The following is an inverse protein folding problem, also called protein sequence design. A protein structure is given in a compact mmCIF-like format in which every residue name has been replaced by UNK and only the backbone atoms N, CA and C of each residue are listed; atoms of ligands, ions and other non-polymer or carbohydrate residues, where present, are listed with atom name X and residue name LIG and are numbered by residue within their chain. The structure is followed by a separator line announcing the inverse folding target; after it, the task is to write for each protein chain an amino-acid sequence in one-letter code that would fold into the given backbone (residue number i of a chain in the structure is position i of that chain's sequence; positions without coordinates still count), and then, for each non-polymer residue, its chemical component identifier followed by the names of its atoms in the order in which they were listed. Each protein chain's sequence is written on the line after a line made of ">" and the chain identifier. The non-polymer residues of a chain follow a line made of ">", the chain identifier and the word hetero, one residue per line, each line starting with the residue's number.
data_IF_368930329794
#
_entry.id   IF_368930329794
#
_cell.length_a   1.000
_cell.length_b   1.000
_cell.length_c   1.000
_cell.angle_alpha   90.00
_cell.angle_beta   90.00
_cell.angle_gamma   90.00
#
_symmetry.space_group_name_H-M   'P 1'
#
loop_
_entity.id
_entity.type
_entity.pdbx_description
1 polymer ?
#
# COMPACT_ATOMS: atom_id res chain seq x y z
N UNK A 1 -10.31 -1.17 12.79
CA UNK A 1 -11.45 -1.81 11.89
C UNK A 1 -10.59 -2.90 11.27
N UNK A 2 -11.86 -3.13 10.29
CA UNK A 2 -11.57 -4.70 9.47
C UNK A 2 -10.15 -4.27 8.47
N UNK A 3 -9.27 -5.16 8.57
CA UNK A 3 -7.92 -4.83 7.91
C UNK A 3 -7.69 -6.03 6.81
N UNK A 4 -8.56 -6.90 6.76
CA UNK A 4 -9.17 -8.33 5.99
C UNK A 4 -8.70 -7.74 4.37
N UNK A 5 -8.24 -8.55 3.68
CA UNK A 5 -7.37 -7.84 1.76
C UNK A 5 -6.67 -6.32 2.19
N UNK A 6 -5.90 -5.92 3.43
CA UNK A 6 -4.81 -4.65 3.29
C UNK A 6 -3.75 -5.33 3.65
N UNK A 7 -2.29 -5.10 3.60
CA UNK A 7 -1.22 -5.33 3.75
C UNK A 7 -0.45 -4.83 5.19
N UNK A 8 -1.65 -4.83 6.12
CA UNK A 8 -1.28 -4.06 7.61
C UNK A 8 -0.09 -4.86 7.99
N UNK A 9 0.75 -5.99 8.30
CA UNK A 9 2.10 -6.42 8.64
C UNK A 9 3.18 -5.88 7.94
N UNK A 10 3.07 -6.03 6.28
CA UNK A 10 3.80 -5.88 5.45
C UNK A 10 4.43 -4.14 5.52
N UNK A 11 3.59 -3.47 5.70
CA UNK A 11 3.52 -1.75 5.71
C UNK A 11 3.57 -1.39 7.23
N UNK A 12 3.35 -2.25 8.44
CA UNK A 12 4.04 -2.01 10.19
C UNK A 12 5.59 -2.61 9.77
N UNK A 13 5.73 -3.36 9.39
CA UNK A 13 7.46 -3.84 9.54
C UNK A 13 7.79 -3.27 8.06
N UNK A 14 7.56 -2.68 6.96
CA UNK A 14 8.32 -1.60 6.36
C UNK A 14 8.59 -0.83 6.97
N UNK A 15 7.96 0.13 7.71
CA UNK A 15 7.81 1.46 8.80
C UNK A 15 8.79 1.54 10.07
N UNK A 16 9.09 0.57 10.53
CA UNK A 16 9.62 -0.18 11.21
C UNK A 16 10.74 -0.56 11.24
N UNK A 17 11.33 -1.40 10.39
CA UNK A 17 12.24 -1.50 9.48
C UNK A 17 13.16 0.02 9.01
N UNK A 18 12.20 0.65 8.27
CA UNK A 18 13.05 1.91 7.92
C UNK A 18 13.34 3.37 8.94
N UNK A 19 12.14 2.91 10.07
CA UNK A 19 12.36 4.19 11.43
C UNK A 19 14.23 3.61 12.16
N UNK A 20 13.98 2.21 11.97
CA UNK A 20 15.06 1.73 12.73
C UNK A 20 16.42 1.88 11.71
N UNK A 21 15.92 1.87 10.69
CA UNK A 21 17.31 2.42 10.03
C UNK A 21 18.04 3.94 9.91
N UNK A 22 17.14 4.52 10.01
CA UNK A 22 17.02 6.15 10.10
C UNK A 22 17.61 6.18 11.46
N UNK A 23 17.09 5.86 12.93
CA UNK A 23 17.55 6.15 14.18
C UNK A 23 19.07 5.33 14.29
N UNK A 24 19.57 4.20 13.32
CA UNK A 24 20.42 3.82 13.83
C UNK A 24 21.99 4.60 13.06
N UNK A 25 21.52 4.99 11.68
CA UNK A 25 22.30 6.03 11.10
C UNK A 25 22.34 7.58 11.72
N UNK A 26 21.31 8.25 12.41
CA UNK A 26 21.12 9.63 13.37
C UNK A 26 22.24 9.10 14.52
N UNK A 27 22.14 7.88 15.20
CA UNK A 27 22.38 7.03 16.70
C UNK A 27 21.55 7.86 17.24
N UNK A 28 20.35 7.96 16.65
CA UNK A 28 19.12 8.78 17.70
C UNK A 28 18.14 8.40 17.23
N UNK A 29 16.92 8.43 18.27
CA UNK A 29 15.21 8.77 17.76
C UNK A 29 14.73 9.62 17.16
N UNK A 30 14.93 10.71 17.39
CA UNK A 30 14.43 12.26 17.23
C UNK A 30 13.34 12.13 16.30
N UNK A 31 13.73 11.63 15.14
CA UNK A 31 12.60 11.53 14.03
C UNK A 31 11.68 10.69 14.20
N UNK A 32 11.48 9.26 14.87
CA UNK A 32 10.63 8.78 15.51
C UNK A 32 9.97 8.81 16.44
N UNK A 33 10.62 9.88 17.14
CA UNK A 33 10.05 9.71 18.78
C UNK A 33 8.53 11.62 18.51
N UNK A 34 8.67 11.64 17.07
CA UNK A 34 7.41 12.65 16.73
C UNK A 34 6.79 11.93 16.29
N UNK A 35 6.29 10.71 15.88
CA UNK A 35 5.38 9.65 15.87
C UNK A 35 5.30 8.34 16.79
N UNK A 36 6.07 7.80 17.70
CA UNK A 36 6.35 7.31 18.72
C UNK A 36 4.89 6.21 19.16
N UNK A 37 3.52 7.18 18.93
CA UNK A 37 2.46 6.31 19.55
C UNK A 37 1.93 5.64 18.39
N UNK A 38 2.19 6.12 16.85
CA UNK A 38 1.62 5.42 16.11
C UNK A 38 2.74 4.39 15.60
N UNK A 39 4.25 4.71 15.81
CA UNK A 39 4.94 2.96 15.74
C UNK A 39 4.82 2.38 17.21
N UNK A 40 4.73 2.58 18.08
CA UNK A 40 4.46 1.45 19.27
C UNK A 40 2.87 0.83 18.56
N UNK A 41 1.85 1.02 18.07
CA UNK A 41 0.40 0.71 17.23
C UNK A 41 0.96 -0.04 16.79
N UNK A 42 2.03 0.01 15.39
CA UNK A 42 2.55 -1.06 14.40
C UNK A 42 3.32 -1.68 15.35
N UNK A 43 4.00 -1.84 16.17
CA UNK A 43 4.69 -3.05 16.78
C UNK A 43 3.81 -3.71 17.67
N UNK A 44 2.65 -3.23 18.33
CA UNK A 44 1.89 -3.86 19.17
C UNK A 44 1.01 -4.91 18.34
N UNK A 45 0.75 -4.34 17.04
CA UNK A 45 -0.01 -5.34 15.72
C UNK A 45 0.97 -6.37 15.28
N UNK A 46 2.25 -5.74 14.98
CA UNK A 46 3.25 -7.20 15.22
C UNK A 46 3.07 -7.97 15.83
N UNK A 47 3.62 -7.62 17.25
CA UNK A 47 3.10 -8.77 18.21
C UNK A 47 2.06 -9.51 18.46
N UNK A 48 1.21 -8.96 17.96
CA UNK A 48 -0.71 -9.79 17.88
C UNK A 48 -0.82 -10.79 16.68
N UNK A 49 -0.01 -10.34 15.45
CA UNK A 49 -0.50 -10.57 14.33
C UNK A 49 0.75 -11.22 13.42
N UNK A 50 1.84 -10.48 14.06
CA UNK A 50 2.77 -10.62 13.13
C UNK A 50 3.21 -12.09 12.55
N UNK A 51 3.44 -12.69 13.56
CA UNK A 51 4.11 -14.48 13.54
C UNK A 51 3.27 -15.26 12.15
N UNK A 52 2.25 -15.84 12.26
CA UNK A 52 1.23 -16.33 11.85
C UNK A 52 0.00 -15.93 11.10
N UNK A 53 -0.23 -15.95 10.03
CA UNK A 53 -1.78 -15.22 9.51
C UNK A 53 -2.51 -15.61 8.59
N UNK A 54 -3.53 -16.17 8.98
CA UNK A 54 -4.48 -17.13 7.81
C UNK A 54 -4.71 -16.02 6.28
N UNK A 55 -5.21 -14.77 7.15
CA UNK A 55 -5.29 -13.87 5.99
C UNK A 55 -5.17 -12.10 5.93
N UNK A 56 -3.76 -11.85 5.44
CA UNK A 56 -3.56 -10.28 4.78
C UNK A 56 -2.95 -10.40 3.19
N UNK A 57 -3.05 -9.59 2.66
CA UNK A 57 -2.07 -9.60 1.58
C UNK A 57 -0.93 -8.79 1.75
N UNK A 58 0.26 -9.36 0.59
CA UNK A 58 1.48 -8.99 0.95
C UNK A 58 1.73 -8.54 -0.33
N UNK A 59 3.45 -7.99 -0.39
CA UNK A 59 3.83 -7.55 -1.80
C UNK A 59 4.03 -8.20 -3.14
N UNK A 60 4.20 -9.60 -2.65
CA UNK A 60 3.73 -10.56 -3.50
C UNK A 60 2.73 -11.04 -4.11
N UNK A 61 1.32 -10.18 -3.72
CA UNK A 61 0.33 -11.24 -4.00
C UNK A 61 0.01 -11.22 -5.77
N UNK A 62 0.90 -10.08 -6.26
CA UNK A 62 0.62 -10.19 -7.63
C UNK A 62 0.76 -11.83 -8.31
N UNK A 63 1.27 -12.45 -7.84
CA UNK A 63 1.71 -14.04 -7.80
C UNK A 63 0.68 -14.97 -6.91
N UNK A 64 -0.29 -14.32 -6.16
CA UNK A 64 -1.67 -14.58 -5.91
C UNK A 64 -1.77 -14.79 -4.24
N UNK A 65 -2.67 -14.80 -3.56
CA UNK A 65 -2.67 -14.55 -2.07
C UNK A 65 -2.02 -15.91 -1.28
N UNK A 66 -1.47 -15.41 -0.07
CA UNK A 66 -0.62 -16.58 0.29
C UNK A 66 -0.69 -16.41 2.02
N UNK A 67 -1.18 -16.93 2.10
CA UNK A 67 -2.07 -17.37 3.98
C UNK A 67 -0.22 -17.73 4.32
N UNK A 68 0.02 -17.63 5.83
CA UNK A 68 1.08 -18.56 6.42
C UNK A 68 2.28 -18.15 5.85
N UNK A 69 2.41 -16.77 5.45
CA UNK A 69 4.04 -16.67 4.58
C UNK A 69 4.95 -16.48 5.40
N UNK A 70 6.01 -17.47 5.32
CA UNK A 70 7.34 -17.48 5.99
C UNK A 70 8.46 -16.53 5.72
N UNK A 71 8.33 -15.92 4.67
CA UNK A 71 8.56 -14.40 5.00
C UNK A 71 8.61 -13.54 5.38
N UNK A 72 7.08 -12.80 5.23
CA UNK A 72 6.46 -12.38 5.70
C UNK A 72 6.75 -11.88 7.11
N UNK A 73 6.31 -13.30 7.86
CA UNK A 73 6.84 -13.64 9.12
C UNK A 73 8.06 -13.31 9.75
N UNK A 74 9.11 -13.12 8.60
CA UNK A 74 10.98 -13.23 9.02
C UNK A 74 10.80 -11.64 9.06
N UNK A 75 9.80 -10.71 7.96
CA UNK A 75 9.99 -9.22 8.17
C UNK A 75 9.01 -8.61 9.56
N UNK A 76 8.17 -9.70 10.34
CA UNK A 76 7.81 -8.75 11.10
C UNK A 76 8.91 -9.17 12.41
N UNK A 77 9.56 -10.54 12.52
CA UNK A 77 10.60 -10.59 13.56
C UNK A 77 11.73 -9.16 13.03
N UNK A 78 12.08 -8.91 12.21
CA UNK A 78 13.40 -8.12 11.79
C UNK A 78 12.60 -6.97 12.57
N UNK A 79 11.35 -6.49 11.90
CA UNK A 79 10.75 -5.55 12.22
C UNK A 79 10.46 -5.12 13.92
N UNK A 80 9.91 -6.22 14.47
CA UNK A 80 10.21 -6.01 16.14
C UNK A 80 11.96 -5.55 16.78
N UNK A 81 12.89 -6.20 16.58
CA UNK A 81 14.09 -5.87 16.27
C UNK A 81 14.44 -5.07 16.39
N UNK A 82 14.13 -4.45 15.07
CA UNK A 82 14.29 -2.79 14.71
C UNK A 82 13.47 -1.70 15.55
N UNK A 83 12.28 -2.25 16.08
CA UNK A 83 11.70 -1.34 17.48
C UNK A 83 12.38 -1.66 18.36
N UNK A 84 12.97 -2.56 19.07
CA UNK A 84 13.30 -3.05 20.20
C UNK A 84 14.86 -2.31 20.54
N UNK A 85 15.46 -2.22 18.91
CA UNK A 85 17.00 -1.16 18.89
C UNK A 85 16.49 0.31 19.36
N UNK A 86 15.35 0.79 18.23
CA UNK A 86 14.95 2.09 18.87
C UNK A 86 14.47 2.13 20.28
N UNK A 87 13.89 1.49 20.66
CA UNK A 87 13.85 1.56 22.35
C UNK A 87 15.09 1.54 23.42
N UNK A 88 15.80 0.91 23.28
CA UNK A 88 17.16 0.92 23.60
C UNK A 88 18.01 2.25 23.73
N UNK A 89 17.90 2.98 22.32
CA UNK A 89 18.41 4.26 22.05
C UNK A 89 17.40 5.07 22.61
N UNK A 90 16.24 4.78 23.15
CA UNK A 90 15.20 6.10 23.69
C UNK A 90 15.54 5.81 25.13
N UNK A 91 16.82 4.86 26.09
CA UNK A 91 16.30 4.44 27.27
C UNK A 91 15.38 3.54 27.90
N UNK A 92 14.17 3.61 26.73
CA UNK A 92 13.58 2.19 27.41
C UNK A 92 13.82 0.81 27.75
N UNK A 93 14.70 0.62 28.57
CA UNK A 93 15.66 -0.58 28.34
C UNK A 93 14.42 -1.54 28.68
N UNK A 94 13.64 -1.25 29.50
CA UNK A 94 12.62 -2.68 30.08
C UNK A 94 11.84 -3.26 29.20
N UNK A 95 11.55 -2.05 28.27
CA UNK A 95 10.51 -2.35 26.84
C UNK A 95 11.35 -2.63 25.51
N UNK A 96 12.58 -2.66 25.78
CA UNK A 96 13.39 -2.88 24.34
C UNK A 96 13.80 -4.08 24.67
N UNK A 97 13.52 -4.70 26.40
CA UNK A 97 14.03 -6.51 26.69
C UNK A 97 12.68 -7.13 26.02
N UNK A 98 11.94 -6.27 26.69
CA UNK A 98 10.32 -7.48 26.49
C UNK A 98 10.08 -7.62 24.68
N UNK A 99 9.81 -6.37 24.06
CA UNK A 99 10.09 -6.76 22.73
C UNK A 99 11.47 -7.60 22.05
N UNK A 100 12.17 -7.35 22.45
CA UNK A 100 13.20 -8.41 22.10
C UNK A 100 13.66 -10.04 22.02
N UNK A 101 12.38 -10.14 23.91
CA UNK A 101 12.50 -11.77 23.69
C UNK A 101 11.54 -11.72 23.46
N UNK A 102 10.41 -11.09 22.88
CA UNK A 102 9.07 -11.64 22.19
C UNK A 102 9.72 -11.85 20.39
N UNK A 103 10.67 -11.24 20.14
CA UNK A 103 11.33 -11.81 18.42
C UNK A 103 12.60 -12.73 18.65
N UNK A 104 12.80 -13.22 19.54
CA UNK A 104 13.47 -14.38 19.85
C UNK A 104 12.95 -15.26 19.76
N UNK A 105 12.01 -15.33 20.78
CA UNK A 105 10.74 -16.31 20.81
C UNK A 105 10.07 -16.75 19.36
N UNK A 106 9.95 -15.33 19.10
CA UNK A 106 8.91 -15.91 17.54
C UNK A 106 10.38 -16.55 16.39
N UNK A 107 11.04 -16.25 16.81
CA UNK A 107 12.54 -16.66 15.71
C UNK A 107 12.66 -17.90 16.14
N UNK A 108 13.05 -18.28 17.36
CA UNK A 108 12.63 -19.90 17.77
C UNK A 108 11.28 -20.75 16.78
N UNK A 109 10.50 -20.46 17.44
CA UNK A 109 9.14 -20.56 16.39
C UNK A 109 9.40 -20.84 14.92
N UNK A 110 10.01 -19.88 14.51
CA UNK A 110 10.06 -19.92 12.80
C UNK A 110 11.03 -20.76 12.41
N UNK A 111 11.90 -20.78 13.28
CA UNK A 111 13.05 -21.69 12.84
C UNK A 111 12.56 -23.55 12.81
N UNK A 112 11.91 -23.85 13.94
CA UNK A 112 11.12 -25.01 13.91
C UNK A 112 10.11 -25.07 12.71
N UNK A 113 9.05 -24.19 12.97
CA UNK A 113 8.07 -24.18 11.68
C UNK A 113 8.23 -24.45 10.47
N UNK A 114 9.41 -22.99 9.98
CA UNK A 114 9.30 -23.37 8.61
C UNK A 114 10.30 -24.18 8.10
N UNK A 115 11.51 -24.71 8.98
CA UNK A 115 12.54 -25.54 8.00
C UNK A 115 11.97 -26.87 7.54
N UNK A 116 12.48 -27.21 6.23
CA UNK A 116 11.93 -28.27 5.65
C UNK A 116 13.77 -28.80 4.70
N UNK A 117 14.46 -29.86 5.49
CA UNK A 117 15.37 -30.52 5.51
C UNK A 117 16.17 -29.20 4.54
N UNK A 118 16.72 -28.97 3.46
CA UNK A 118 18.15 -28.00 2.99
C UNK A 118 17.22 -26.69 3.12
N UNK A 119 16.00 -26.30 2.95
CA UNK A 119 15.78 -24.65 2.88
C UNK A 119 14.52 -24.45 4.40
N UNK A 120 14.03 -23.31 4.07
CA UNK A 120 12.90 -22.75 4.43
C UNK A 120 11.77 -22.62 3.69
N UNK A 121 10.21 -22.77 3.91
CA UNK A 121 9.06 -22.95 3.51
C UNK A 121 8.58 -21.71 2.93
N UNK A 122 7.60 -22.06 1.95
CA UNK A 122 6.97 -20.89 1.02
C UNK A 122 5.70 -20.48 2.20
N UNK A 123 5.45 -21.46 2.69
CA UNK A 123 4.21 -20.84 3.65
C UNK A 123 4.19 -22.02 5.24
N UNK A 124 3.89 -21.61 6.01
CA UNK A 124 4.27 -22.81 7.21
C UNK A 124 3.28 -24.41 7.15
N UNK A 125 2.22 -24.20 6.23
CA UNK A 125 1.39 -25.38 5.95
C UNK A 125 1.98 -26.17 4.58
N UNK A 126 2.72 -25.27 4.22
CA UNK A 126 3.22 -26.28 2.96
C UNK A 126 4.39 -26.62 2.74
N UNK A 127 5.05 -28.11 3.03
CA UNK A 127 5.82 -28.51 3.00
C UNK A 127 5.85 -28.94 1.68
N UNK A 128 7.30 -29.55 1.09
CA UNK A 128 8.06 -29.32 -0.65
C UNK A 128 7.91 -27.79 -0.90
N UNK A 129 7.74 -27.13 -0.09
CA UNK A 129 7.66 -26.13 -0.94
C UNK A 129 9.07 -24.75 -0.76
N UNK A 130 9.13 -23.63 -1.47
CA UNK A 130 10.17 -23.21 -0.87
C UNK A 130 9.83 -20.75 -1.50
N UNK A 131 10.49 -20.23 -0.67
CA UNK A 131 10.54 -18.77 -1.25
C UNK A 131 11.81 -18.24 -1.19
N UNK A 132 12.34 -17.16 -1.63
CA UNK A 132 12.55 -16.13 -1.78
C UNK A 132 12.68 -15.60 -0.02
N UNK A 133 13.82 -15.36 1.01
CA UNK A 133 13.90 -15.29 1.97
C UNK A 133 14.29 -13.60 2.21
N UNK A 134 13.86 -12.81 1.18
CA UNK A 134 14.66 -11.65 0.92
C UNK A 134 14.19 -10.70 2.09
N UNK A 135 13.18 -10.88 3.17
CA UNK A 135 13.13 -9.73 4.28
C UNK A 135 13.17 -9.60 5.46
N UNK A 136 14.66 -11.08 5.73
CA UNK A 136 15.63 -11.05 6.39
C UNK A 136 16.84 -10.56 6.52
N UNK A 137 17.04 -10.20 4.90
CA UNK A 137 18.32 -9.55 5.20
C UNK A 137 18.60 -8.10 5.80
N UNK A 138 17.37 -7.53 6.48
CA UNK A 138 17.84 -6.77 7.34
C UNK A 138 18.45 -6.79 8.64
N UNK A 139 18.92 -8.35 8.91
CA UNK A 139 18.83 -8.82 10.56
C UNK A 139 20.13 -8.37 10.44
N UNK A 140 21.95 -8.85 9.47
CA UNK A 140 22.54 -7.71 8.77
C UNK A 140 22.99 -6.88 8.71
N UNK A 141 22.09 -6.33 7.83
CA UNK A 141 22.27 -4.67 8.03
C UNK A 141 22.18 -3.50 9.14
N UNK A 142 20.74 -4.23 9.92
CA UNK A 142 20.90 -3.44 11.24
C UNK A 142 21.48 -3.87 12.55
N UNK A 143 22.54 -4.95 12.18
CA UNK A 143 22.75 -5.46 13.26
C UNK A 143 21.71 -6.39 14.02
N UNK A 144 20.51 -6.36 13.68
CA UNK A 144 19.39 -6.96 14.56
C UNK A 144 20.04 -8.52 15.48
N UNK A 145 20.38 -9.28 14.22
CA UNK A 145 21.21 -10.56 14.87
C UNK A 145 19.81 -11.44 15.64
N UNK A 146 18.90 -11.71 15.21
CA UNK A 146 17.94 -12.65 15.63
C UNK A 146 17.73 -14.12 14.79
N UNK A 147 18.69 -13.87 13.60
CA UNK A 147 18.62 -15.18 13.03
C UNK A 147 20.05 -15.79 13.02
N UNK A 148 20.40 -17.03 12.90
CA UNK A 148 21.89 -17.62 13.08
C UNK A 148 22.04 -17.36 11.89
N UNK A 149 23.36 -17.36 11.36
CA UNK A 149 24.19 -17.18 10.20
C UNK A 149 24.05 -18.44 9.19
N UNK A 150 24.09 -19.43 9.91
CA UNK A 150 23.35 -21.03 9.57
C UNK A 150 22.05 -20.63 8.70
N UNK A 151 21.33 -20.54 8.75
CA UNK A 151 19.68 -20.09 7.71
C UNK A 151 20.29 -19.01 6.50
N UNK A 152 21.32 -18.19 6.47
CA UNK A 152 21.26 -17.31 5.47
C UNK A 152 22.40 -18.53 4.83
N UNK A 153 23.28 -18.70 4.91
CA UNK A 153 23.97 -20.27 4.41
C UNK A 153 23.68 -21.16 3.83
N UNK A 154 22.25 -21.95 4.42
CA UNK A 154 21.44 -22.74 4.39
C UNK A 154 20.66 -21.98 3.36
N UNK A 155 19.71 -21.18 3.24
CA UNK A 155 18.84 -20.53 1.95
C UNK A 155 19.89 -20.36 0.79
N UNK A 156 21.07 -19.71 0.89
CA UNK A 156 21.97 -19.37 0.09
C UNK A 156 22.50 -20.53 -1.06
N UNK A 157 22.69 -21.45 0.12
CA UNK A 157 23.18 -23.00 -0.83
C UNK A 157 22.14 -23.20 -1.15
N UNK A 158 21.25 -23.58 -0.97
CA UNK A 158 19.58 -23.84 -1.51
C UNK A 158 19.34 -23.21 -2.90
N UNK A 159 19.16 -21.95 -2.62
CA UNK A 159 18.88 -20.75 -3.78
C UNK A 159 19.99 -20.80 -5.48
N UNK A 160 21.33 -21.22 -4.61
CA UNK A 160 22.33 -21.84 -6.11
C UNK A 160 21.57 -23.08 -7.06
N UNK A 161 21.27 -24.00 -6.24
CA UNK A 161 20.76 -25.04 -7.09
C UNK A 161 19.22 -25.14 -7.59
N UNK A 162 18.58 -23.54 -7.79
CA UNK A 162 17.58 -23.00 -8.24
C UNK A 162 17.89 -22.06 -8.95
N UNK A 163 18.96 -21.59 -9.69
CA UNK A 163 19.31 -20.81 -10.58
C UNK A 163 18.84 -21.04 -12.05
N UNK A 164 17.76 -20.24 -12.49
CA UNK A 164 17.73 -20.84 -14.27
C UNK A 164 19.05 -19.52 -14.67
N UNK A 165 18.99 -19.59 -16.08
CA UNK A 165 19.92 -18.98 -16.93
C UNK A 165 19.87 -17.31 -16.83
N UNK A 166 18.52 -16.86 -16.47
CA UNK A 166 18.63 -15.15 -16.20
C UNK A 166 18.07 -14.48 -14.73
N UNK A 167 17.88 -16.12 -13.74
CA UNK A 167 18.00 -15.54 -12.30
C UNK A 167 17.12 -16.49 -11.58
N UNK A 168 17.33 -16.51 -10.25
CA UNK A 168 16.54 -16.95 -9.42
C UNK A 168 14.92 -16.97 -9.09
N UNK A 169 14.33 -18.18 -9.40
CA UNK A 169 12.56 -17.81 -9.47
C UNK A 169 12.48 -17.10 -8.12
N UNK A 170 10.78 -16.29 -7.80
CA UNK A 170 10.64 -16.13 -6.34
C UNK A 170 10.56 -16.87 -5.70
N UNK A 171 9.79 -17.89 -5.87
CA UNK A 171 9.53 -19.43 -5.24
C UNK A 171 9.02 -20.40 -5.84
N UNK A 172 8.59 -21.46 -5.57
CA UNK A 172 8.57 -23.06 -6.02
C UNK A 172 6.99 -22.50 -7.01
N UNK A 173 5.93 -21.35 -7.10
CA UNK A 173 5.43 -22.08 -7.89
C UNK A 173 5.25 -21.37 -9.34
N UNK A 174 6.33 -20.54 -9.97
CA UNK A 174 6.65 -19.91 -10.69
C UNK A 174 7.84 -19.71 -11.23
N UNK A 175 8.37 -19.59 -12.71
CA UNK A 175 9.55 -19.47 -13.34
C UNK A 175 9.93 -17.81 -13.30
N UNK A 176 9.09 -17.38 -13.03
CA UNK A 176 9.34 -15.98 -12.68
C UNK A 176 9.94 -14.87 -11.38
N UNK A 177 10.50 -14.09 -11.66
CA UNK A 177 11.07 -13.46 -10.10
C UNK A 177 10.95 -11.98 -10.44
N UNK A 178 11.39 -11.36 -8.99
CA UNK A 178 11.15 -10.12 -8.69
C UNK A 178 12.95 -10.08 -8.75
N UNK A 179 13.26 -8.80 -9.31
CA UNK A 179 14.76 -8.14 -9.87
C UNK A 179 15.14 -7.72 -8.29
N UNK A 180 14.91 -6.63 -7.93
CA UNK A 180 15.21 -6.44 -6.62
C UNK A 180 15.21 -7.59 -5.37
N UNK A 181 13.80 -8.04 -5.11
CA UNK A 181 14.18 -9.95 -4.53
C UNK A 181 15.30 -10.30 -4.68
N UNK A 182 15.57 -10.73 -5.54
CA UNK A 182 17.19 -11.25 -6.20
C UNK A 182 18.00 -10.69 -5.42
N UNK A 183 18.00 -9.40 -5.43
CA UNK A 183 19.51 -8.69 -4.79
C UNK A 183 19.57 -8.86 -3.49
N UNK A 184 18.21 -8.53 -2.85
CA UNK A 184 17.89 -8.75 -1.20
C UNK A 184 18.16 -10.12 -0.90
N UNK A 185 17.83 -10.84 -1.57
CA UNK A 185 18.20 -12.46 -1.05
C UNK A 185 19.53 -12.34 -1.95
N UNK A 186 20.43 -12.16 -2.54
CA UNK A 186 21.91 -12.16 -2.77
C UNK A 186 23.00 -11.59 -1.75
N UNK A 187 22.07 -10.55 -1.23
CA UNK A 187 22.83 -10.00 0.28
C UNK A 187 22.98 -10.30 1.32
N UNK A 188 21.78 -11.62 1.68
CA UNK A 188 21.55 -12.14 2.89
C UNK A 188 23.13 -12.83 3.83
N UNK A 189 24.00 -13.38 2.82
CA UNK A 189 25.40 -13.83 3.37
C UNK A 189 26.30 -12.68 3.95
N UNK A 190 26.34 -11.76 3.36
CA UNK A 190 27.33 -10.48 2.70
C UNK A 190 28.27 -10.95 2.05
N UNK A 191 28.30 -12.55 1.82
CA UNK A 191 29.46 -12.30 0.89
C UNK A 191 29.74 -12.29 -0.23
N UNK A 192 31.02 -11.75 -1.17
CA UNK A 192 30.20 -11.32 -2.17
C UNK A 192 30.25 -12.18 -3.46
N UNK A 193 30.68 -13.52 -2.93
CA UNK A 193 30.99 -15.12 -4.09
C UNK A 193 29.01 -14.75 -4.41
N UNK A 194 28.65 -14.52 -3.31
CA UNK A 194 27.11 -14.91 -3.10
C UNK A 194 26.60 -14.29 -4.36
N UNK A 195 26.54 -12.57 -3.51
CA UNK A 195 26.03 -11.81 -4.51
C UNK A 195 26.36 -12.09 -5.97
N UNK A 196 27.57 -12.14 -6.57
CA UNK A 196 28.22 -11.81 -7.51
C UNK A 196 26.86 -13.37 -8.49
N UNK A 197 27.37 -14.69 -7.25
CA UNK A 197 26.69 -15.53 -8.05
C UNK A 197 25.20 -15.17 -8.46
N UNK A 198 24.36 -14.74 -7.39
CA UNK A 198 22.85 -14.61 -7.92
C UNK A 198 22.47 -13.16 -8.39
N UNK A 199 23.45 -12.22 -9.15
CA UNK A 199 23.35 -11.24 -9.52
C UNK A 199 23.89 -11.54 -10.84
N UNK A 200 24.89 -11.69 -11.75
CA UNK A 200 25.38 -12.37 -12.62
C UNK A 200 24.21 -12.74 -13.81
N UNK A 201 23.40 -13.46 -13.45
CA UNK A 201 22.11 -14.01 -14.29
C UNK A 201 21.36 -12.79 -14.30
N UNK A 202 20.93 -11.96 -13.53
CA UNK A 202 20.13 -10.92 -13.47
C UNK A 202 20.53 -9.63 -14.66
N UNK A 203 22.87 -10.12 -14.72
CA UNK A 203 23.52 -8.83 -15.36
C UNK A 203 23.07 -9.28 -17.09
N UNK A 204 22.73 -10.86 -17.19
CA UNK A 204 22.91 -11.41 -18.49
C UNK A 204 21.14 -11.24 -19.07
N UNK A 205 20.35 -11.34 -17.75
CA UNK A 205 18.63 -10.92 -18.46
C UNK A 205 18.53 -9.44 -18.82
N UNK A 206 19.44 -8.00 -18.15
CA UNK A 206 19.63 -6.63 -18.58
C UNK A 206 20.43 -6.48 -19.73
N UNK A 207 21.41 -7.59 -20.58
CA UNK A 207 21.94 -7.32 -21.38
C UNK A 207 21.08 -8.00 -22.44
N UNK A 208 20.65 -9.34 -22.29
CA UNK A 208 20.17 -10.32 -23.06
C UNK A 208 18.48 -9.89 -23.43
N UNK A 209 17.89 -9.57 -22.72
CA UNK A 209 16.39 -9.80 -23.03
C UNK A 209 16.02 -8.89 -24.15
N UNK A 210 14.76 -10.31 -24.58
CA UNK A 210 14.11 -9.56 -25.72
C UNK A 210 13.06 -8.08 -25.75
N UNK A 211 12.95 -7.96 -24.20
CA UNK A 211 11.67 -7.01 -23.86
C UNK A 211 12.58 -5.63 -24.29
N UNK A 212 12.03 -4.92 -25.14
CA UNK A 212 12.55 -3.43 -25.58
C UNK A 212 11.73 -2.66 -24.38
N UNK A 213 12.10 -2.70 -23.02
CA UNK A 213 11.33 -1.70 -22.32
C UNK A 213 12.11 -1.57 -21.16
N UNK A 214 11.85 -0.53 -20.39
CA UNK A 214 12.74 0.07 -19.31
C UNK A 214 12.87 -0.91 -18.05
N UNK A 215 13.82 -0.95 -17.68
CA UNK A 215 14.37 -2.24 -16.71
C UNK A 215 12.84 -2.84 -15.83
N UNK A 216 12.70 -3.09 -15.77
CA UNK A 216 11.64 -4.15 -15.59
C UNK A 216 11.89 -5.31 -14.02
N UNK A 217 11.14 -5.34 -13.13
CA UNK A 217 11.63 -5.60 -11.64
C UNK A 217 10.53 -6.91 -12.16
N UNK A 218 9.72 -7.76 -12.65
CA UNK A 218 9.10 -8.80 -12.59
C UNK A 218 8.99 -9.31 -14.34
N UNK A 219 9.91 -10.28 -13.95
CA UNK A 219 10.48 -11.29 -15.23
C UNK A 219 10.18 -12.84 -15.57
N UNK A 220 10.30 -13.34 -16.47
CA UNK A 220 10.76 -14.94 -16.42
C UNK A 220 12.19 -14.86 -16.53
N UNK A 221 12.55 -16.13 -15.33
CA UNK A 221 14.08 -16.16 -15.25
C UNK A 221 14.80 -17.48 -16.27
N UNK A 222 13.49 -17.82 -17.23
CA UNK A 222 14.21 -19.06 -17.94
C UNK A 222 14.29 -18.30 -19.73
N UNK A 223 13.39 -17.27 -20.16
CA UNK A 223 12.96 -16.51 -21.29
C UNK A 223 13.38 -15.06 -21.30
N UNK A 224 13.71 -14.62 -19.94
CA UNK A 224 13.97 -13.32 -20.41
C UNK A 224 13.31 -12.42 -20.61
N UNK A 225 11.63 -12.82 -20.43
CA UNK A 225 10.69 -12.00 -20.74
C UNK A 225 10.21 -11.31 -20.07
N UNK A 226 10.04 -9.91 -19.93
CA UNK A 226 9.05 -9.32 -18.91
C UNK A 226 7.42 -9.69 -18.52
N UNK A 227 7.04 -10.02 -17.54
CA UNK A 227 5.81 -10.40 -17.45
C UNK A 227 4.90 -9.00 -17.23
N UNK A 228 5.12 -8.42 -16.50
CA UNK A 228 4.06 -6.92 -16.44
C UNK A 228 4.55 -6.10 -15.90
N UNK A 229 5.32 -5.83 -14.88
CA UNK A 229 5.86 -4.29 -14.36
C UNK A 229 6.80 -4.14 -15.13
N UNK A 230 6.73 -2.74 -14.81
CA UNK A 230 7.88 -1.47 -15.46
C UNK A 230 7.82 -0.25 -15.34
N UNK A 231 9.04 0.12 -15.63
CA UNK A 231 9.29 2.03 -14.68
C UNK A 231 8.60 1.68 -13.47
N UNK A 232 8.79 0.95 -12.47
CA UNK A 232 8.82 1.40 -11.01
C UNK A 232 9.98 1.57 -10.10
N UNK A 233 9.67 2.61 -9.11
CA UNK A 233 10.53 3.27 -8.00
C UNK A 233 10.89 1.79 -7.65
N UNK A 234 10.51 0.68 -7.11
CA UNK A 234 11.06 -0.88 -6.53
C UNK A 234 12.37 -1.53 -6.95
N UNK A 235 12.60 -0.47 -8.00
CA UNK A 235 14.16 -0.97 -8.91
C UNK A 235 15.47 -0.92 -8.17
N UNK A 236 14.77 0.50 -7.20
CA UNK A 236 15.86 1.40 -6.21
C UNK A 236 16.71 -0.22 -5.31
N UNK A 237 16.16 -1.07 -5.05
CA UNK A 237 15.96 -2.26 -4.54
C UNK A 237 17.53 -2.58 -5.05
N UNK A 238 17.56 -2.84 -5.73
CA UNK A 238 18.86 -3.48 -6.20
C UNK A 238 20.22 -2.75 -5.30
N UNK A 239 20.32 -2.10 -4.75
CA UNK A 239 21.02 -1.43 -4.32
C UNK A 239 21.25 -1.70 -2.91
N UNK A 240 20.48 -2.46 -2.32
CA UNK A 240 21.12 -3.04 -1.09
C UNK A 240 22.10 -3.79 -0.90
N UNK A 241 22.60 -4.45 -1.62
CA UNK A 241 24.06 -4.85 -1.42
C UNK A 241 24.65 -3.40 -0.76
N UNK A 242 24.56 -2.58 -1.40
CA UNK A 242 25.71 -1.46 -0.99
C UNK A 242 25.55 -1.08 0.87
N UNK A 243 24.26 -1.35 1.10
CA UNK A 243 23.87 -0.96 2.56
C UNK A 243 24.60 -2.24 3.06
N UNK A 244 25.00 -3.77 3.24
CA UNK A 244 25.52 -4.29 4.07
C UNK A 244 27.11 -4.42 3.66
N UNK A 245 27.49 -3.16 2.94
CA UNK A 245 28.98 -2.90 3.04
C UNK A 245 28.58 -1.54 4.06
N UNK A 246 29.54 -2.20 5.31
CA UNK A 246 29.52 -1.08 6.17
C UNK A 246 30.96 0.30 5.80
N UNK A 247 31.57 -0.09 4.80
CA UNK A 247 32.57 0.95 4.62
C UNK A 247 31.97 2.38 3.90
N UNK A 248 31.21 1.68 2.48
CA UNK A 248 30.29 2.75 1.66
C UNK A 248 29.13 3.12 2.47
N UNK A 249 28.04 2.50 3.05
CA UNK A 249 27.38 2.99 4.13
C UNK A 249 27.23 4.31 5.17
N UNK A 250 28.64 4.01 5.96
CA UNK A 250 28.71 4.79 6.92
C UNK A 250 29.63 6.11 5.91
N UNK A 251 29.98 5.93 4.89
CA UNK A 251 31.38 7.09 4.04
C UNK A 251 29.52 7.96 3.51
N UNK A 252 28.64 7.87 3.05
CA UNK A 252 27.41 8.49 2.08
C UNK A 252 26.27 8.99 3.48
N UNK A 253 26.48 7.51 4.66
CA UNK A 253 25.55 8.53 5.67
C UNK A 253 26.34 9.22 6.03
N UNK A 254 27.73 9.48 6.56
CA UNK A 254 28.25 10.78 7.37
C UNK A 254 28.41 12.30 6.56
N UNK A 255 28.56 12.11 5.18
CA UNK A 255 28.42 13.08 4.08
C UNK A 255 27.28 13.85 4.20
N UNK A 256 26.20 12.44 4.58
CA UNK A 256 24.41 13.06 4.48
C UNK A 256 24.47 13.88 6.09
N UNK A 257 24.45 13.31 6.84
CA UNK A 257 24.73 13.70 8.55
C UNK A 257 25.54 15.25 8.14
N UNK A 258 26.84 15.58 7.78
CA UNK A 258 27.55 16.26 7.47
C UNK A 258 27.14 17.40 7.07
N UNK A 259 26.12 17.24 5.45
CA UNK A 259 25.24 18.02 4.98
C UNK A 259 24.31 18.92 5.90
N UNK A 260 23.77 17.72 6.40
CA UNK A 260 22.68 17.91 7.31
C UNK A 260 22.71 18.58 8.66
N UNK A 261 24.37 18.92 9.14
CA UNK A 261 24.16 20.19 10.37
C UNK A 261 24.14 21.60 9.53
N UNK A 262 24.82 21.74 7.86
CA UNK A 262 24.06 22.85 7.66
C UNK A 262 23.19 23.52 6.66
N UNK A 263 21.94 22.37 6.85
CA UNK A 263 20.75 22.61 6.37
C UNK A 263 19.80 22.20 7.28
N UNK A 264 18.78 23.42 7.67
CA UNK A 264 17.82 23.44 8.65
C UNK A 264 17.01 22.31 8.34
N UNK A 265 17.36 20.96 8.51
CA UNK A 265 16.77 19.44 8.34
C UNK A 265 15.34 19.83 8.92
N UNK A 266 14.75 20.79 8.98
CA UNK A 266 12.98 20.81 8.35
C UNK A 266 12.64 19.92 7.15
N UNK A 267 13.26 19.00 8.09
CA UNK A 267 12.40 17.43 6.62
C UNK A 267 11.37 17.98 6.42
N UNK A 268 10.84 18.65 5.37
CA UNK A 268 9.28 19.25 4.76
C UNK A 268 8.32 18.78 5.79
N UNK A 269 7.59 19.48 6.56
CA UNK A 269 6.77 19.13 7.29
C UNK A 269 5.53 18.44 6.32
N UNK A 270 5.64 16.17 7.57
CA UNK A 270 4.35 15.65 6.70
C UNK A 270 2.98 16.73 6.46
N UNK A 271 2.28 17.11 5.04
CA UNK A 271 1.20 17.49 5.16
C UNK A 271 0.42 17.54 6.68
N UNK A 272 -0.35 18.20 7.48
CA UNK A 272 -0.81 17.99 8.23
C UNK A 272 -2.19 16.87 7.99
N UNK A 273 -2.53 15.50 8.81
CA UNK A 273 -3.59 14.68 8.54
C UNK A 273 -4.85 15.54 7.80
N UNK A 274 -5.19 15.25 6.52
CA UNK A 274 -6.63 16.12 5.88
C UNK A 274 -7.56 16.00 7.08
N UNK A 275 -7.92 16.87 7.67
CA UNK A 275 -9.18 16.68 8.12
C UNK A 275 -10.80 16.78 6.88
N UNK A 276 -11.71 15.44 7.32
CA UNK A 276 -12.36 15.53 6.15
C UNK A 276 -13.44 15.85 7.13
N UNK A 277 -14.55 16.83 7.00
CA UNK A 277 -15.52 16.82 7.28
C UNK A 277 -16.50 17.20 6.43
N UNK A 278 -17.25 16.43 6.45
CA UNK A 278 -18.94 16.10 6.00
C UNK A 278 -19.90 17.64 5.91
N UNK A 279 -19.70 18.13 4.42
CA UNK A 279 -20.88 19.52 4.26
C UNK A 279 -22.17 18.99 3.87
N UNK A 280 -22.05 18.22 2.75
CA UNK A 280 -23.52 17.25 2.08
C UNK A 280 -23.62 15.87 2.45
N UNK A 281 -24.03 15.71 3.41
CA UNK A 281 -24.24 14.20 3.75
C UNK A 281 -24.48 13.20 2.24
N UNK A 282 -23.32 12.07 2.54
CA UNK A 282 -23.42 11.08 1.71
C UNK A 282 -25.07 10.02 2.44
N UNK A 283 -25.12 9.22 1.67
CA UNK A 283 -25.93 8.40 1.52
C UNK A 283 -25.28 7.09 2.93
N UNK A 284 -24.05 7.09 3.08
CA UNK A 284 -23.57 6.05 4.35
C UNK A 284 -24.47 5.85 5.43
N UNK A 285 -25.08 6.92 6.29
CA UNK A 285 -25.70 6.75 6.95
C UNK A 285 -27.69 6.74 6.55
N UNK A 286 -27.88 6.40 5.82
CA UNK A 286 -29.46 6.51 5.13
C UNK A 286 -29.81 7.91 5.35
N UNK A 287 -30.89 8.06 4.91
CA UNK A 287 -32.17 9.03 5.40
C UNK A 287 -31.66 10.36 3.79
N UNK A 288 -30.89 9.59 3.20
CA UNK A 288 -30.72 10.58 1.65
C UNK A 288 -31.48 10.37 0.34
N UNK A 289 -32.19 11.13 0.04
CA UNK A 289 -33.27 10.89 -0.80
C UNK A 289 -32.84 11.95 -2.02
N UNK A 290 -33.01 10.78 -3.21
CA UNK A 290 -32.29 11.04 -4.55
C UNK A 290 -33.71 10.84 -5.60
N UNK A 291 -33.92 11.91 -7.22
CA UNK A 291 -34.36 11.97 -8.08
C UNK A 291 -33.84 11.22 -9.05
N UNK A 292 -33.54 9.98 -9.76
CA UNK A 292 -33.46 9.02 -10.73
C UNK A 292 -33.96 9.12 -11.52
N UNK A 293 -33.31 8.54 -12.48
CA UNK A 293 -33.66 7.53 -14.36
C UNK A 293 -32.59 6.42 -14.63
N UNK A 294 -32.94 5.26 -15.09
CA UNK A 294 -32.35 4.51 -15.60
C UNK A 294 -32.38 4.60 -17.26
N UNK A 295 -33.05 5.56 -17.37
CA UNK A 295 -33.37 5.71 -19.15
C UNK A 295 -32.77 7.29 -19.54
N UNK A 296 -31.74 7.29 -21.09
CA UNK A 296 -31.53 8.47 -21.52
C UNK A 296 -32.08 9.86 -21.21
N UNK A 297 -32.00 10.31 -20.36
CA UNK A 297 -32.61 11.76 -20.05
C UNK A 297 -32.51 12.70 -21.39
N UNK A 298 -32.98 14.02 -21.03
CA UNK A 298 -32.69 14.99 -22.11
C UNK A 298 -31.39 15.44 -21.86
N UNK A 299 -30.98 16.23 -23.33
CA UNK A 299 -29.50 16.86 -22.67
C UNK A 299 -29.07 17.58 -21.75
N UNK A 300 -30.03 18.24 -21.07
CA UNK A 300 -30.16 19.28 -20.07
C UNK A 300 -30.25 18.58 -18.88
N UNK A 301 -30.44 17.59 -18.79
CA UNK A 301 -30.36 16.65 -17.24
C UNK A 301 -29.93 17.50 -16.06
N UNK A 302 -28.42 17.76 -16.30
CA UNK A 302 -27.48 18.60 -15.19
C UNK A 302 -28.09 19.73 -14.77
N UNK A 303 -28.69 20.69 -15.46
CA UNK A 303 -29.35 21.90 -15.51
C UNK A 303 -30.32 22.11 -13.72
N UNK A 304 -29.95 23.46 -13.55
CA UNK A 304 -30.29 23.87 -12.57
C UNK A 304 -32.17 23.44 -12.10
N UNK A 305 -32.54 24.18 -13.18
CA UNK A 305 -33.81 23.74 -13.50
C UNK A 305 -34.18 22.47 -14.06
N UNK A 306 -33.39 21.25 -14.42
CA UNK A 306 -34.24 20.15 -15.65
C UNK A 306 -35.53 19.98 -14.81
N UNK A 307 -36.33 19.28 -15.86
CA UNK A 307 -37.65 18.60 -15.41
C UNK A 307 -37.36 17.51 -15.44
N UNK A 308 -37.52 16.79 -14.01
CA UNK A 308 -37.66 15.60 -13.40
C UNK A 308 -39.12 15.04 -13.16
N UNK A 309 -40.02 15.16 -13.62
CA UNK A 309 -41.79 14.88 -13.25
C UNK A 309 -41.58 13.39 -13.51
N UNK A 310 -40.88 12.98 -14.28
CA UNK A 310 -41.29 11.59 -14.64
C UNK A 310 -40.11 10.51 -14.25
N UNK A 311 -38.87 10.95 -13.46
CA UNK A 311 -38.46 10.17 -12.56
C UNK A 311 -38.47 9.61 -11.61
N UNK A 312 -37.80 8.68 -10.97
CA UNK A 312 -38.43 7.60 -10.11
C UNK A 312 -37.55 8.74 -8.73
N UNK A 313 -38.15 8.64 -7.76
CA UNK A 313 -37.25 8.67 -6.44
C UNK A 313 -36.93 7.37 -5.70
N UNK A 314 -35.86 7.76 -4.74
CA UNK A 314 -35.21 6.64 -3.75
C UNK A 314 -34.11 7.05 -2.98
N UNK A 315 -33.93 6.74 -1.84
CA UNK A 315 -32.50 6.27 -1.35
C UNK A 315 -31.65 6.60 -1.66
N UNK A 316 -30.35 7.20 -1.53
CA UNK A 316 -29.14 7.09 -2.33
C UNK A 316 -28.62 5.92 -1.80
N UNK A 317 -27.08 5.85 -2.29
CA UNK A 317 -26.58 4.50 -2.29
C UNK A 317 -26.88 3.48 -3.38
N UNK A 318 -26.94 3.81 -4.61
CA UNK A 318 -27.49 2.96 -5.11
C UNK A 318 -26.68 1.70 -6.27
N UNK A 319 -26.88 0.70 -6.17
CA UNK A 319 -26.27 -0.60 -6.53
C UNK A 319 -26.79 -1.91 -6.73
N UNK A 320 -25.89 -3.10 -6.50
CA UNK A 320 -26.82 -4.01 -5.90
C UNK A 320 -26.32 -4.67 -4.65
N UNK A 321 -27.05 -5.42 -4.45
CA UNK A 321 -25.89 -6.19 -3.18
C UNK A 321 -24.95 -6.98 -3.10
N UNK A 322 -24.28 -7.19 -1.72
CA UNK A 322 -22.64 -8.07 -2.41
C UNK A 322 -21.92 -7.10 -2.07
N UNK A 323 -21.92 -5.81 -1.83
CA UNK A 323 -20.43 -4.73 -1.75
C UNK A 323 -19.99 -4.77 -0.56
N UNK A 324 -19.03 -5.21 0.19
CA UNK A 324 -18.49 -5.26 1.65
C UNK A 324 -18.28 -3.78 2.14
N UNK A 325 -19.31 -3.78 2.94
CA UNK A 325 -19.26 -2.17 3.72
C UNK A 325 -19.74 -0.87 2.83
N UNK A 326 -20.84 -1.03 1.48
CA UNK A 326 -21.57 -0.01 0.97
C UNK A 326 -22.84 -0.81 1.54
N UNK A 327 -23.70 0.50 1.85
CA UNK A 327 -25.31 0.67 2.05
C UNK A 327 -25.93 1.19 0.84
N UNK A 328 -26.49 -0.20 0.34
CA UNK A 328 -27.64 -0.11 -0.75
C UNK A 328 -28.80 0.70 0.13
N UNK A 329 -29.28 1.58 -0.92
CA UNK A 329 -30.77 2.32 -0.87
C UNK A 329 -31.68 2.26 -1.21
N UNK A 330 -31.43 2.07 -2.89
CA UNK A 330 -31.84 1.61 -3.95
C UNK A 330 -30.86 0.97 -4.97
N UNK A 331 -31.55 0.04 -5.04
CA UNK A 331 -31.62 -1.19 -6.45
C UNK A 331 -30.86 -0.41 -8.01
N UNK A 332 -29.98 -0.74 -8.16
CA UNK A 332 -29.32 0.01 -9.74
C UNK A 332 -28.19 -1.66 -10.68
N UNK A 333 -28.97 -1.72 -11.47
CA UNK A 333 -28.97 -3.00 -11.92
C UNK A 333 -28.79 -2.68 -13.89
N UNK A 334 -28.72 -1.39 -14.01
CA UNK A 334 -28.27 -0.77 -15.44
C UNK A 334 -27.40 -0.61 -16.14
N UNK A 335 -26.65 -0.26 -17.66
CA UNK A 335 -25.62 0.78 -17.62
C UNK A 335 -25.32 1.73 -17.25
N UNK A 336 -26.51 2.28 -17.31
CA UNK A 336 -26.31 4.38 -16.83
C UNK A 336 -27.24 4.30 -15.39
N UNK A 337 -27.07 5.23 -14.96
CA UNK A 337 -27.97 5.92 -14.06
C UNK A 337 -27.45 7.61 -13.93
N UNK A 338 -28.89 8.39 -14.21
CA UNK A 338 -28.81 9.45 -13.85
C UNK A 338 -29.51 9.94 -12.40
N UNK A 339 -28.84 10.36 -11.62
CA UNK A 339 -29.10 11.10 -10.25
C UNK A 339 -29.32 12.51 -9.83
N UNK A 340 -30.38 13.02 -9.25
CA UNK A 340 -30.14 14.51 -8.58
C UNK A 340 -30.45 14.87 -7.67
N UNK A 341 -30.32 15.38 -6.52
CA UNK A 341 -31.15 15.95 -5.07
C UNK A 341 -30.89 17.16 -5.09
N UNK A 342 -31.40 18.01 -4.51
CA UNK A 342 -31.54 19.42 -3.98
C UNK A 342 -30.41 19.61 -2.52
N UNK A 343 -29.98 20.05 -2.21
CA UNK A 343 -28.84 20.50 -0.75
C UNK A 343 -28.93 21.57 -0.69
N UNK A 344 -28.85 21.90 1.08
CA UNK A 344 -28.94 23.70 0.86
C UNK A 344 -27.48 23.95 2.26
N UNK A 345 -26.90 25.31 1.19
CA UNK A 345 -25.84 26.07 2.31
C UNK A 345 -25.67 27.06 3.14
N UNK A 346 -25.07 26.92 3.83
CA UNK A 346 -25.21 28.19 4.59
C UNK A 346 -24.14 29.25 4.51
N UNK A 347 -24.08 30.19 4.75
CA UNK A 347 -22.95 31.41 4.09
C UNK A 347 -21.81 30.81 4.51
N UNK A 348 -22.04 30.63 5.88
CA UNK A 348 -20.63 29.96 6.53
C UNK A 348 -20.01 28.39 6.08
N UNK A 349 -20.69 27.10 5.63
CA UNK A 349 -20.23 26.52 4.76
C UNK A 349 -19.70 26.77 3.52
N UNK A 350 -19.73 27.90 2.93
CA UNK A 350 -19.56 28.15 1.76
C UNK A 350 -17.52 29.26 1.98
N UNK A 351 -17.81 29.70 3.11
CA UNK A 351 -16.74 30.54 3.44
C UNK A 351 -15.37 30.42 3.23
N UNK A 352 -14.80 28.85 3.54
CA UNK A 352 -13.77 28.62 2.38
C UNK A 352 -14.02 28.17 1.38
N UNK A 353 -14.73 27.99 0.09
CA UNK A 353 -15.14 27.25 -0.97
C UNK A 353 -14.46 26.44 -1.73
N UNK A 354 -12.95 26.47 -1.54
CA UNK A 354 -11.69 26.42 -2.37
C UNK A 354 -11.13 24.84 -1.56
N UNK A 355 -11.46 24.69 -0.39
CA UNK A 355 -11.40 23.24 0.54
C UNK A 355 -12.77 22.12 0.50
N UNK A 356 -13.60 22.69 -0.58
CA UNK A 356 -14.77 21.79 -0.62
C UNK A 356 -14.25 21.17 -2.07
N UNK A 357 -14.90 19.81 -2.13
CA UNK A 357 -14.64 18.64 -2.56
C UNK A 357 -15.88 17.55 -2.78
N UNK A 358 -16.17 17.40 -4.36
CA UNK A 358 -17.35 15.90 -3.98
C UNK A 358 -16.65 14.65 -3.31
N UNK A 359 -17.12 14.14 -2.38
CA UNK A 359 -17.24 12.87 -1.34
C UNK A 359 -18.21 11.74 -2.67
N UNK A 360 -17.13 11.17 -3.48
CA UNK A 360 -18.04 10.36 -4.61
C UNK A 360 -17.54 9.02 -4.14
N UNK A 361 -18.31 8.06 -4.29
CA UNK A 361 -18.47 6.55 -4.58
C UNK A 361 -19.36 6.24 -5.80
N UNK A 362 -18.53 5.79 -6.75
CA UNK A 362 -19.10 5.49 -8.40
C UNK A 362 -17.90 4.31 -8.34
N UNK A 363 -19.26 3.56 -9.43
CA UNK A 363 -18.41 2.94 -10.47
C UNK A 363 -18.30 3.02 -12.02
N UNK A 364 -17.42 3.15 -12.56
CA UNK A 364 -16.79 3.07 -13.89
C UNK A 364 -16.95 4.84 -14.20
N UNK A 365 -17.06 5.13 -15.11
CA UNK A 365 -17.10 6.42 -15.70
C UNK A 365 -18.22 7.42 -15.12
N UNK A 366 -17.92 8.40 -14.53
CA UNK A 366 -18.63 9.48 -13.48
C UNK A 366 -18.65 10.71 -14.21
N UNK A 367 -19.67 11.33 -14.10
CA UNK A 367 -19.88 12.60 -14.36
C UNK A 367 -20.64 12.99 -12.82
N UNK A 368 -20.30 14.61 -12.63
CA UNK A 368 -20.52 15.25 -11.55
C UNK A 368 -20.66 16.81 -12.32
N UNK A 369 -22.29 17.56 -11.41
CA UNK A 369 -22.61 18.60 -12.18
C UNK A 369 -23.26 19.47 -10.38
N UNK A 370 -22.52 20.62 -10.27
CA UNK A 370 -23.16 21.60 -9.37
C UNK A 370 -23.67 22.81 -9.96
N UNK A 371 -25.38 22.83 -9.86
CA UNK A 371 -25.79 24.04 -10.63
C UNK A 371 -25.78 23.97 -12.01
N UNK A 372 -25.78 22.58 -12.79
CA UNK A 372 -25.85 22.72 -14.28
C UNK A 372 -24.43 23.07 -14.46
N UNK A 373 -23.24 23.12 -13.78
CA UNK A 373 -22.47 23.45 -14.18
C UNK A 373 -21.13 22.29 -13.74
N UNK A 374 -20.66 21.75 -14.60
CA UNK A 374 -19.25 20.46 -15.12
C UNK A 374 -18.49 20.91 -13.76
N UNK A 375 -18.49 19.75 -12.35
CA UNK A 375 -17.67 19.57 -11.24
C UNK A 375 -16.44 18.90 -11.45
N UNK A 376 -16.58 17.09 -12.39
CA UNK A 376 -16.15 16.36 -12.12
C UNK A 376 -16.66 15.39 -13.84
N UNK A 377 -15.34 15.00 -14.34
CA UNK A 377 -15.73 14.17 -15.55
C UNK A 377 -14.32 12.88 -15.75
N UNK A 378 -14.59 11.68 -15.20
CA UNK A 378 -13.77 11.09 -15.27
C UNK A 378 -14.24 9.86 -15.55
N UNK A 379 -13.11 8.64 -15.85
CA UNK A 379 -13.45 7.05 -15.80
C UNK A 379 -12.67 6.22 -14.66
N UNK A 380 -13.04 4.99 -14.34
CA UNK A 380 -12.63 4.20 -13.84
C UNK A 380 -13.06 4.11 -12.27
N UNK A 381 -13.51 2.85 -11.59
CA UNK A 381 -13.90 2.75 -10.56
C UNK A 381 -13.63 3.23 -8.85
N UNK A 382 -14.38 3.21 -7.76
CA UNK A 382 -13.66 3.34 -7.01
C UNK A 382 -14.28 2.39 -5.93
N UNK A 383 -13.49 1.99 -4.57
CA UNK A 383 -14.07 0.77 -4.10
C UNK A 383 -14.60 1.50 -2.67
N UNK A 384 -14.64 2.40 -2.57
CA UNK A 384 -15.41 3.39 -1.32
C UNK A 384 -15.78 4.78 -1.85
N UNK A 385 -16.04 5.61 -0.67
CA UNK A 385 -16.00 7.19 -0.66
C UNK A 385 -14.67 7.28 -0.79
N UNK A 386 -14.48 8.35 -1.59
CA UNK A 386 -13.19 9.11 -2.09
C UNK A 386 -13.30 10.45 -2.44
N UNK A 387 -12.27 11.23 -2.41
CA UNK A 387 -12.49 13.16 -2.58
C UNK A 387 -11.95 13.58 -4.01
N UNK A 388 -12.62 14.39 -4.07
CA UNK A 388 -12.33 14.66 -5.74
C UNK A 388 -12.36 16.29 -5.48
N UNK A 389 -11.46 16.90 -6.26
CA UNK A 389 -11.21 18.23 -6.45
C UNK A 389 -12.31 18.72 -7.33
N UNK A 390 -13.18 19.68 -7.11
CA UNK A 390 -14.55 20.24 -7.84
C UNK A 390 -13.54 21.30 -8.93
N UNK A 391 -13.68 21.43 -10.66
CA UNK A 391 -13.57 22.92 -11.14
C UNK A 391 -13.90 24.22 -10.55
N UNK A 392 -12.96 24.86 -11.06
CA UNK A 392 -13.50 26.18 -10.01
C UNK A 392 -14.71 27.05 -11.07
N UNK A 393 -15.40 26.58 -11.72
CA UNK A 393 -16.33 27.16 -12.08
C UNK A 393 -17.86 26.16 -11.09
N UNK A 394 -17.65 24.71 -11.23
CA UNK A 394 -18.68 23.94 -10.13
C UNK A 394 -18.37 24.43 -8.62
N UNK A 395 -17.14 24.87 -8.49
CA UNK A 395 -16.78 25.76 -6.89
C UNK A 395 -17.40 26.92 -7.03
N UNK A 396 -17.23 28.00 -8.35
CA UNK A 396 -17.99 29.39 -8.24
C UNK A 396 -19.63 29.33 -8.54
N UNK A 397 -19.95 28.18 -8.63
CA UNK A 397 -21.57 27.98 -9.00
C UNK A 397 -22.15 27.22 -7.18
N UNK A 398 -21.33 27.22 -6.28
CA UNK A 398 -22.08 26.80 -5.32
C UNK A 398 -23.08 28.16 -4.62
N UNK A 399 -23.81 28.13 -4.09
CA UNK A 399 -24.21 29.77 -3.61
C UNK A 399 -25.10 29.22 -2.50
N UNK A 400 -25.27 30.37 -1.38
CA UNK A 400 -26.02 30.17 -0.03
C UNK A 400 -27.51 29.79 -0.02
N UNK A 401 -28.07 28.94 0.09
CA UNK A 401 -29.57 28.53 0.03
C UNK A 401 -29.51 27.20 -0.87
N UNK A 402 -30.97 27.07 -1.48
CA UNK A 402 -30.50 25.86 -2.30
C UNK A 402 -29.55 25.94 -3.43
N UNK A 403 -29.03 24.54 -3.95
CA UNK A 403 -28.15 23.71 -4.99
C UNK A 403 -28.68 22.50 -5.30
N UNK A 404 -28.15 22.19 -6.45
CA UNK A 404 -28.15 20.82 -6.88
C UNK A 404 -27.35 20.06 -7.11
N UNK A 405 -27.01 19.13 -7.18
CA UNK A 405 -26.07 18.24 -7.09
C UNK A 405 -26.23 17.48 -8.41
N UNK A 406 -25.96 16.67 -9.72
CA UNK A 406 -26.06 15.67 -10.61
C UNK A 406 -25.13 14.93 -10.80
N UNK A 407 -25.54 13.64 -10.70
CA UNK A 407 -24.86 12.53 -11.10
C UNK A 407 -25.00 11.63 -12.15
N UNK A 408 -24.36 11.37 -12.97
CA UNK A 408 -24.59 10.16 -14.37
C UNK A 408 -23.24 9.32 -14.06
N UNK A 409 -23.43 7.92 -13.67
CA UNK A 409 -22.53 6.91 -13.61
C UNK A 409 -22.71 5.81 -14.77
N UNK A 410 -21.92 5.27 -15.86
CA UNK A 410 -22.18 4.52 -16.42
C UNK A 410 -21.02 3.24 -16.35
N UNK A 411 -22.15 2.10 -15.95
CA UNK A 411 -21.18 0.94 -16.09
C UNK A 411 -20.63 0.25 -16.90
N UNK A 412 -19.42 -0.55 -16.81
CA UNK A 412 -19.14 -0.92 -18.38
C UNK A 412 -18.86 -2.53 -18.03
N UNK A 413 -19.25 -3.17 -16.62
CA UNK A 413 -19.23 -4.49 -16.42
C UNK A 413 -18.14 -4.64 -15.16
N UNK A 414 -19.45 -5.42 -14.24
CA UNK A 414 -19.00 -5.30 -13.04
C UNK A 414 -19.87 -5.24 -11.77
N UNK A 415 -19.44 -4.50 -10.94
CA UNK A 415 -19.78 -4.02 -9.29
C UNK A 415 -20.55 -2.90 -10.07
N UNK A 416 -21.36 -2.46 -9.12
CA UNK A 416 -22.40 -1.10 -9.31
C UNK A 416 -22.85 -0.32 -8.23
N UNK A 417 -22.30 0.85 -8.11
CA UNK A 417 -22.43 1.92 -7.28
C UNK A 417 -22.41 3.33 -7.44
N UNK A 418 -23.15 4.02 -7.13
CA UNK A 418 -23.03 5.53 -6.80
C UNK A 418 -23.85 6.20 -5.78
N UNK A 419 -23.07 6.89 -5.26
CA UNK A 419 -23.63 8.10 -4.14
C UNK A 419 -22.87 9.12 -3.89
N UNK A 420 -23.05 10.42 -3.63
CA UNK A 420 -22.41 11.56 -3.46
C UNK A 420 -22.43 12.24 -2.34
N UNK A 421 -21.67 13.35 -1.78
CA UNK A 421 -21.62 14.37 -1.09
C UNK A 421 -21.05 15.27 -1.27
N UNK A 422 -20.23 16.51 -0.32
CA UNK A 422 -19.59 16.92 -0.64
C UNK A 422 -19.09 17.24 1.00
N UNK A 423 -17.59 17.47 1.38
CA UNK A 423 -16.80 17.44 2.45
C UNK A 423 -15.69 18.85 2.25
N UNK A 424 -15.58 19.13 3.26
CA UNK A 424 -14.23 20.10 3.43
C UNK A 424 -12.88 19.02 3.54
N UNK A 425 -12.10 19.52 3.15
CA UNK A 425 -11.07 19.11 3.11
C UNK A 425 -9.66 20.21 4.12
N UNK A 426 -9.51 20.16 5.29
CA UNK A 426 -8.54 20.98 5.50
C UNK A 426 -6.64 20.53 5.85
#
# INVERSE_FOLDING_TARGET
>A
GDVSGKMPVEESGNMLILLGALSKVEGNTSYADRHWPTITKWANYLISKGYDLDNQLSTDDFAGHLAHNVNLSGKSIEALGAYAMMLGMRGDTAESGRVRGIAEGMTRQWLAAAKDGDHYKLAFDKPGTWSQKYNIVWDNILDINLFPDSVFDQEMAFYKTKLNRYGLPLDSRESYTKLDWTLWSAALTGKKADLVELTDPVYDFLNESPSRLPMTDWYRTIEGTQVNFKARSVVGGVFIPVLNNRQIWSKWANRDLAAAKNVNLNWAPLPPPQQVTQIVPTSEKGGVMWTYTLSQPSADWFAANANTATWKTGEGGFGMEGLPGARIGTAWNTSDIWARREFTLSAAQLANRDQLQVLLYHDDDAQVYINGVAALNMGGSSESYELFSMSNLALAALKPGKNVVAVHVRDTGGKQYMDAGLARVK
#
